data_IF_107306764931
#
_entry.id   IF_107306764931
#
_cell.length_a   1.000
_cell.length_b   1.000
_cell.length_c   1.000
_cell.angle_alpha   90.00
_cell.angle_beta   90.00
_cell.angle_gamma   90.00
#
_symmetry.space_group_name_H-M   'P 1'
#
loop_
_entity.id
_entity.type
_entity.pdbx_description
1 polymer ?
#
# COMPACT_ATOMS: atom_id res chain seq x y z
N UNK A 1 5.03 30.20 41.91
CA UNK A 1 5.64 28.99 41.59
C UNK A 1 3.93 28.42 41.67
N UNK A 2 4.01 26.83 41.10
CA UNK A 2 3.34 26.43 39.63
C UNK A 2 1.99 26.56 39.23
N UNK A 3 1.34 26.40 38.65
CA UNK A 3 1.93 25.86 36.95
C UNK A 3 1.17 24.53 36.83
N UNK A 4 -0.15 24.81 36.51
CA UNK A 4 -0.74 23.29 36.28
C UNK A 4 -1.21 23.07 34.27
N UNK A 5 -0.21 23.13 33.52
CA UNK A 5 -0.85 22.79 32.51
C UNK A 5 -1.35 21.52 32.30
N UNK A 6 -2.37 21.33 31.76
CA UNK A 6 -3.29 20.03 31.18
C UNK A 6 -2.49 19.97 29.91
N UNK A 7 -1.23 18.91 29.95
CA UNK A 7 -0.90 18.44 28.19
C UNK A 7 -2.06 18.14 27.25
N UNK A 8 -2.81 18.55 26.76
CA UNK A 8 -3.59 17.56 25.41
C UNK A 8 -2.84 16.97 25.27
N UNK A 9 -3.18 15.80 24.87
CA UNK A 9 -1.91 14.62 24.19
C UNK A 9 -1.74 14.73 22.35
N UNK A 10 -0.20 15.04 22.49
CA UNK A 10 0.21 14.82 21.15
C UNK A 10 -0.66 14.48 19.89
N UNK A 11 -0.53 15.51 18.96
CA UNK A 11 -1.10 14.95 17.28
C UNK A 11 0.36 14.23 16.86
N UNK A 12 0.19 13.13 16.41
CA UNK A 12 1.57 12.83 15.43
C UNK A 12 0.90 12.37 14.04
N UNK A 13 -0.21 12.68 14.35
CA UNK A 13 -0.80 12.52 12.23
C UNK A 13 -0.18 13.96 10.88
N UNK A 14 -0.31 14.51 11.68
CA UNK A 14 -0.27 16.08 10.53
C UNK A 14 0.65 15.92 9.86
N UNK A 15 1.66 15.77 10.57
CA UNK A 15 3.36 15.80 9.90
C UNK A 15 3.49 14.59 8.54
N UNK A 16 2.71 13.15 9.03
CA UNK A 16 3.25 12.26 7.68
C UNK A 16 2.29 12.61 6.82
N UNK A 17 1.19 12.99 7.06
CA UNK A 17 0.16 13.36 6.08
C UNK A 17 0.34 14.26 5.30
N UNK A 18 1.00 15.99 5.70
CA UNK A 18 1.11 17.12 5.23
C UNK A 18 2.89 16.61 4.25
N UNK A 19 4.03 15.65 4.73
CA UNK A 19 5.20 15.52 4.04
C UNK A 19 4.20 14.45 2.67
N UNK A 20 3.63 13.36 3.06
CA UNK A 20 3.64 12.72 2.09
C UNK A 20 2.55 13.39 0.89
N UNK A 21 1.51 14.40 0.90
CA UNK A 21 0.62 15.16 0.28
C UNK A 21 0.96 15.99 -0.51
N UNK A 22 2.41 16.67 0.37
CA UNK A 22 3.46 17.58 -0.26
C UNK A 22 4.17 16.68 -1.78
N UNK A 23 4.90 15.71 -1.07
CA UNK A 23 5.66 15.18 -1.94
C UNK A 23 4.55 14.09 -3.28
N UNK A 24 3.61 13.99 -2.79
CA UNK A 24 2.22 13.49 -4.08
C UNK A 24 1.88 14.78 -5.09
N UNK A 25 1.35 16.09 -4.30
CA UNK A 25 1.50 17.04 -5.51
C UNK A 25 2.56 17.47 -6.63
N UNK A 26 3.82 17.37 -5.55
CA UNK A 26 4.74 17.92 -6.94
C UNK A 26 4.92 16.52 -7.69
N UNK A 27 4.73 15.18 -7.53
CA UNK A 27 5.15 14.24 -8.41
C UNK A 27 3.58 14.28 -9.33
N UNK A 28 2.60 14.87 -8.96
CA UNK A 28 1.80 15.36 -9.81
C UNK A 28 1.71 16.55 -10.75
N UNK A 29 1.77 17.46 -10.38
CA UNK A 29 2.64 18.49 -11.39
C UNK A 29 3.26 18.04 -11.99
N UNK A 30 4.55 17.07 -11.96
CA UNK A 30 6.00 16.77 -12.74
C UNK A 30 5.03 15.73 -13.69
N UNK A 31 4.02 14.79 -13.48
CA UNK A 31 3.30 14.54 -14.36
C UNK A 31 2.83 15.03 -15.70
N UNK A 32 1.91 16.46 -14.56
CA UNK A 32 1.43 17.12 -15.48
C UNK A 32 1.87 17.93 -16.65
N UNK A 33 3.30 18.08 -16.18
CA UNK A 33 4.22 19.11 -17.13
C UNK A 33 5.08 18.68 -17.93
N UNK A 34 5.53 17.19 -17.84
CA UNK A 34 6.74 16.60 -18.03
C UNK A 34 6.13 15.56 -19.30
N UNK A 35 5.42 14.80 -18.78
CA UNK A 35 4.44 13.71 -19.52
C UNK A 35 3.70 14.03 -20.64
N UNK A 36 3.74 13.77 -21.77
CA UNK A 36 3.11 13.57 -23.34
C UNK A 36 2.11 12.06 -23.30
N UNK A 37 0.73 12.58 -22.81
CA UNK A 37 -0.10 11.32 -22.40
C UNK A 37 -0.81 10.88 -23.96
N UNK A 38 -0.42 11.51 -25.17
CA UNK A 38 -0.73 10.72 -26.32
C UNK A 38 0.32 9.61 -26.10
N UNK A 39 1.59 9.51 -26.12
CA UNK A 39 2.85 8.29 -26.29
C UNK A 39 3.29 7.42 -24.80
N UNK A 40 2.59 8.37 -23.53
CA UNK A 40 2.84 7.77 -22.09
C UNK A 40 1.79 7.53 -21.65
N UNK A 41 1.48 6.66 -20.95
CA UNK A 41 0.22 5.68 -19.88
C UNK A 41 0.91 5.72 -18.28
N UNK A 42 0.21 6.67 -17.62
CA UNK A 42 0.90 6.82 -16.44
C UNK A 42 0.08 5.67 -15.84
N UNK A 43 0.21 5.35 -14.85
CA UNK A 43 -0.41 4.47 -13.34
C UNK A 43 0.36 4.94 -12.30
N UNK A 44 -0.68 4.81 -11.07
CA UNK A 44 -0.60 5.14 -9.66
C UNK A 44 -0.93 3.76 -9.58
N UNK A 45 -0.05 3.10 -8.96
CA UNK A 45 -0.57 1.68 -7.82
C UNK A 45 -0.85 1.95 -6.26
N UNK A 46 -2.31 2.13 -5.69
CA UNK A 46 -2.74 2.31 -4.41
C UNK A 46 -1.48 1.02 -3.45
N UNK A 47 -1.71 2.27 -2.05
CA UNK A 47 -0.82 1.30 -1.29
C UNK A 47 -0.94 -0.45 -0.99
N UNK A 48 0.07 -1.05 -0.81
CA UNK A 48 0.41 -2.53 -0.61
C UNK A 48 -0.05 -2.39 0.88
N UNK A 49 -1.10 -3.29 1.23
CA UNK A 49 -1.38 -3.51 3.33
C UNK A 49 0.09 -4.57 3.67
N UNK A 50 0.12 -4.02 4.95
CA UNK A 50 0.72 -4.90 5.78
C UNK A 50 -0.20 -5.68 6.63
N UNK A 51 0.22 -7.28 7.19
CA UNK A 51 -0.42 -7.89 7.62
C UNK A 51 0.23 -8.04 9.35
N UNK A 52 0.19 -6.77 10.54
CA UNK A 52 1.11 -6.98 11.47
C UNK A 52 -0.69 -6.54 12.03
N UNK A 53 0.22 -7.21 13.68
CA UNK A 53 -0.80 -7.09 14.88
C UNK A 53 -1.74 -7.87 15.20
N UNK A 54 -2.98 -7.16 15.17
CA UNK A 54 -4.78 -7.72 14.47
C UNK A 54 -4.66 -8.55 13.55
N UNK A 55 -3.67 -8.52 12.17
CA UNK A 55 -3.86 -9.11 11.04
C UNK A 55 -2.86 -10.61 10.46
N UNK A 56 -1.71 -9.94 11.85
CA UNK A 56 -1.17 -11.21 11.54
C UNK A 56 -1.04 -12.28 10.65
N UNK A 57 0.01 -12.31 10.10
CA UNK A 57 0.47 -13.29 8.81
C UNK A 57 1.17 -14.39 8.81
N UNK A 58 1.13 -14.92 10.08
CA UNK A 58 1.75 -15.75 10.65
C UNK A 58 1.01 -16.83 10.64
N UNK A 59 1.56 -18.47 10.17
CA UNK A 59 1.02 -19.59 9.53
C UNK A 59 -1.25 -19.12 9.95
N UNK A 60 -0.92 -18.09 8.51
CA UNK A 60 -1.83 -18.08 7.46
C UNK A 60 -2.06 -18.58 6.35
N UNK A 61 -2.90 -19.59 5.84
CA UNK A 61 -2.92 -20.41 4.52
C UNK A 61 -4.07 -20.03 3.94
N UNK A 62 -5.40 -19.47 4.25
CA UNK A 62 -6.25 -18.95 4.46
C UNK A 62 -6.57 -17.51 3.92
N UNK A 63 -6.94 -16.91 2.85
CA UNK A 63 -7.34 -15.43 2.60
C UNK A 63 -8.48 -14.84 4.24
N UNK A 64 -8.65 -13.74 4.41
CA UNK A 64 -9.95 -13.37 5.07
C UNK A 64 -11.00 -13.72 4.63
N UNK A 65 -11.95 -14.49 5.41
CA UNK A 65 -13.19 -14.88 4.78
C UNK A 65 -14.46 -13.98 5.08
N UNK A 66 -14.79 -13.43 6.54
CA UNK A 66 -15.51 -12.68 6.28
C UNK A 66 -15.40 -11.62 8.33
N UNK A 67 -13.97 -11.20 8.19
CA UNK A 67 -13.26 -10.25 9.07
C UNK A 67 -13.11 -9.28 8.30
N UNK A 68 -13.32 -8.16 8.70
CA UNK A 68 -12.79 -6.85 8.73
C UNK A 68 -10.92 -6.23 8.45
N UNK A 69 -10.43 -6.65 8.03
CA UNK A 69 -9.32 -5.92 8.07
C UNK A 69 -9.03 -4.71 8.52
N UNK A 70 -7.96 -4.73 10.26
CA UNK A 70 -7.56 -3.64 10.78
C UNK A 70 -6.78 -2.64 10.07
N UNK A 71 -7.17 -1.60 9.08
CA UNK A 71 -6.14 -0.67 8.46
C UNK A 71 -4.75 -0.40 9.55
N UNK A 72 -3.77 -0.72 9.16
CA UNK A 72 -2.41 -0.45 9.85
C UNK A 72 -2.03 0.84 9.66
N UNK A 73 -2.34 1.09 7.93
CA UNK A 73 -1.65 2.71 7.96
C UNK A 73 -2.90 3.99 7.48
N UNK A 74 -2.67 5.16 7.98
CA UNK A 74 -3.77 6.22 8.60
C UNK A 74 -4.65 6.47 6.70
N UNK A 75 -5.69 5.79 7.00
CA UNK A 75 -6.65 6.32 5.81
C UNK A 75 -6.80 7.87 5.26
N UNK A 76 -5.93 8.62 6.08
CA UNK A 76 -5.65 9.75 5.19
C UNK A 76 -4.68 9.65 3.79
N UNK A 77 -3.65 9.15 4.31
CA UNK A 77 -2.96 8.54 3.04
C UNK A 77 -3.49 8.36 1.70
N UNK A 78 -4.59 7.21 1.89
CA UNK A 78 -5.28 6.67 0.87
C UNK A 78 -6.10 7.94 0.13
N UNK A 79 -6.43 8.79 1.17
CA UNK A 79 -7.44 9.77 0.30
C UNK A 79 -6.52 11.20 0.07
N UNK A 80 -5.15 11.45 0.45
CA UNK A 80 -4.08 12.20 -0.45
C UNK A 80 -4.55 11.71 -1.92
N UNK A 81 -3.71 10.63 -2.13
CA UNK A 81 -3.34 9.61 -3.34
C UNK A 81 -5.15 10.71 -4.13
N UNK A 82 -6.16 9.55 -3.75
CA UNK A 82 -7.27 9.57 -4.35
C UNK A 82 -7.30 10.98 -4.84
N UNK A 83 -8.03 11.91 -3.72
CA UNK A 83 -8.26 13.32 -4.39
C UNK A 83 -7.06 13.75 -5.41
N UNK A 84 -5.81 13.84 -4.83
CA UNK A 84 -4.78 13.86 -5.95
C UNK A 84 -5.17 13.77 -7.18
N UNK A 85 -5.25 12.03 -7.78
CA UNK A 85 -5.61 11.66 -8.96
C UNK A 85 -6.63 12.30 -9.67
N UNK A 86 -7.54 12.05 -9.16
CA UNK A 86 -9.06 13.09 -9.07
C UNK A 86 -8.70 14.36 -10.47
N UNK A 87 -7.95 15.26 -9.47
CA UNK A 87 -7.62 16.47 -10.10
C UNK A 87 -6.66 16.47 -11.24
N UNK A 88 -6.31 14.98 -11.54
CA UNK A 88 -5.39 14.88 -12.96
C UNK A 88 -6.09 14.28 -13.71
N UNK A 89 -7.49 13.57 -13.24
CA UNK A 89 -8.35 12.85 -14.08
C UNK A 89 -8.23 12.11 -15.48
N UNK A 90 -7.21 12.77 -16.41
CA UNK A 90 -6.73 12.05 -17.69
C UNK A 90 -5.07 11.76 -17.73
N UNK A 91 -4.42 12.46 -16.72
CA UNK A 91 -3.04 12.11 -16.73
C UNK A 91 -2.72 10.49 -16.38
N UNK A 92 -3.45 9.86 -15.28
CA UNK A 92 -3.31 8.86 -14.80
C UNK A 92 -4.11 7.76 -14.29
N UNK A 93 -3.69 6.03 -14.76
CA UNK A 93 -4.74 5.60 -14.40
C UNK A 93 -4.78 4.88 -12.94
N UNK A 94 -5.45 5.00 -11.81
CA UNK A 94 -5.29 4.45 -10.56
C UNK A 94 -5.33 3.16 -10.68
N UNK A 95 -4.44 2.07 -10.24
CA UNK A 95 -4.80 0.70 -9.75
C UNK A 95 -4.97 0.85 -8.45
N UNK A 96 -6.67 0.87 -7.85
CA UNK A 96 -6.67 0.35 -6.79
C UNK A 96 -6.58 -1.20 -6.21
N UNK A 97 -5.30 -1.54 -5.64
CA UNK A 97 -5.17 -2.65 -5.18
C UNK A 97 -5.50 -3.21 -3.65
N UNK A 98 -5.68 -2.11 -3.30
CA UNK A 98 -5.31 -1.78 -1.70
C UNK A 98 -6.31 -2.75 -0.82
N UNK A 99 -7.17 -2.56 -0.83
CA UNK A 99 -8.67 -3.18 -0.46
C UNK A 99 -8.87 -4.74 -0.81
N UNK A 100 -8.15 -5.21 -1.99
CA UNK A 100 -8.17 -6.86 -2.41
C UNK A 100 -6.75 -7.46 -1.65
N UNK A 101 -6.06 -6.71 -1.69
CA UNK A 101 -4.81 -6.97 -0.85
C UNK A 101 -4.92 -7.32 0.83
N UNK A 102 -5.52 -6.50 1.54
CA UNK A 102 -6.21 -6.57 2.67
C UNK A 102 -6.64 -7.84 2.90
N UNK A 103 -7.55 -8.68 1.80
CA UNK A 103 -7.87 -10.16 2.32
C UNK A 103 -6.88 -10.87 2.32
N UNK A 104 -5.54 -10.27 1.53
CA UNK A 104 -5.04 -11.74 1.57
C UNK A 104 -3.42 -11.84 2.59
N UNK A 105 -3.80 -12.26 3.80
CA UNK A 105 -2.65 -12.70 4.90
C UNK A 105 -2.03 -13.65 4.79
N UNK A 106 -2.62 -14.47 3.70
CA UNK A 106 -2.30 -15.72 3.78
C UNK A 106 -0.84 -15.22 2.59
N UNK A 107 -0.78 -14.82 2.02
CA UNK A 107 -0.24 -14.43 0.52
C UNK A 107 1.58 -13.73 1.02
N UNK A 108 1.76 -13.04 2.13
CA UNK A 108 2.49 -12.87 2.81
C UNK A 108 4.49 -13.63 2.87
N UNK A 109 5.62 -13.57 2.75
CA UNK A 109 6.72 -14.05 2.62
C UNK A 109 6.82 -14.88 4.08
N UNK A 110 6.05 -14.04 5.13
CA UNK A 110 6.19 -14.36 6.24
C UNK A 110 8.04 -15.16 6.51
N UNK A 111 7.88 -16.09 7.58
CA UNK A 111 9.38 -16.82 8.08
C UNK A 111 10.56 -17.08 6.64
N UNK A 112 10.03 -17.09 5.59
CA UNK A 112 10.12 -18.11 4.09
C UNK A 112 11.07 -16.70 3.58
N UNK A 113 11.79 -15.89 4.16
CA UNK A 113 12.27 -14.37 3.43
C UNK A 113 13.77 -14.57 3.88
N UNK A 114 14.61 -13.93 3.10
CA UNK A 114 15.75 -13.34 3.62
C UNK A 114 16.02 -12.32 4.47
N UNK A 115 17.35 -12.08 5.53
CA UNK A 115 17.49 -10.66 6.20
C UNK A 115 19.03 -10.77 5.78
N UNK A 116 19.33 -9.56 4.97
CA UNK A 116 20.80 -8.95 4.94
C UNK A 116 21.24 -9.99 3.92
N UNK A 117 20.51 -10.78 3.08
CA UNK A 117 20.80 -11.09 1.68
C UNK A 117 20.84 -13.02 2.04
N UNK A 118 20.82 -13.36 3.34
CA UNK A 118 20.59 -14.83 3.49
C UNK A 118 19.51 -15.34 3.85
N UNK A 119 18.76 -16.11 3.71
CA UNK A 119 17.86 -17.16 4.09
C UNK A 119 17.87 -17.29 5.44
N UNK A 120 17.02 -17.11 6.17
CA UNK A 120 16.61 -17.32 7.55
C UNK A 120 16.76 -18.83 8.12
N UNK A 121 17.24 -19.13 9.05
CA UNK A 121 17.49 -20.02 9.64
C UNK A 121 16.67 -20.67 10.72
N UNK A 122 16.53 -22.17 10.81
CA UNK A 122 15.37 -22.85 11.56
C UNK A 122 15.25 -22.06 12.95
N UNK A 123 16.13 -21.91 13.30
CA UNK A 123 16.22 -20.87 14.80
C UNK A 123 15.32 -19.67 14.74
N UNK A 124 15.76 -19.01 13.86
CA UNK A 124 15.00 -18.20 13.41
C UNK A 124 13.88 -18.11 12.62
N UNK A 125 13.63 -18.75 12.02
CA UNK A 125 11.94 -19.09 11.46
C UNK A 125 10.85 -19.25 12.89
N UNK A 126 11.73 -20.17 13.45
CA UNK A 126 10.77 -20.46 14.84
C UNK A 126 10.17 -19.15 15.98
N UNK A 127 11.19 -17.91 15.29
CA UNK A 127 11.14 -16.53 15.96
C UNK A 127 10.35 -15.50 14.78
N UNK A 128 8.87 -15.87 15.09
CA UNK A 128 8.35 -15.03 13.99
C UNK A 128 7.99 -13.70 14.44
N UNK A 129 7.52 -13.29 16.04
CA UNK A 129 7.55 -12.12 15.99
C UNK A 129 8.82 -10.97 15.71
N UNK A 130 10.43 -11.78 15.60
CA UNK A 130 11.36 -11.43 15.17
C UNK A 130 12.15 -10.74 13.85
N UNK A 131 11.14 -12.39 13.19
CA UNK A 131 11.87 -12.22 11.70
C UNK A 131 10.44 -12.27 11.01
N UNK A 132 9.61 -12.81 11.29
CA UNK A 132 8.09 -12.77 9.93
C UNK A 132 7.91 -11.42 9.08
N UNK A 133 8.36 -11.47 7.57
CA UNK A 133 7.92 -10.53 6.93
C UNK A 133 6.30 -10.44 6.59
N UNK A 134 6.09 -9.77 7.39
CA UNK A 134 4.02 -9.42 6.94
C UNK A 134 4.21 -8.12 5.72
N UNK A 135 5.19 -7.69 5.29
CA UNK A 135 4.93 -6.46 4.14
C UNK A 135 5.26 -6.94 3.19
N UNK A 136 5.66 -7.90 2.71
CA UNK A 136 6.30 -8.47 1.23
C UNK A 136 5.78 -9.97 0.61
N UNK A 137 5.71 -10.00 -0.11
CA UNK A 137 4.79 -11.24 -0.72
C UNK A 137 5.33 -12.14 -1.66
N UNK A 138 5.16 -13.35 -1.49
CA UNK A 138 4.98 -14.48 -2.30
C UNK A 138 5.24 -14.60 -3.59
N UNK A 139 5.59 -14.79 -4.42
CA UNK A 139 6.15 -15.25 -5.65
C UNK A 139 6.16 -16.90 -5.89
N UNK A 140 4.97 -17.58 -7.01
CA UNK A 140 3.80 -16.68 -7.38
C UNK A 140 2.68 -16.06 -6.43
N UNK A 141 2.04 -15.44 -6.83
CA UNK A 141 1.33 -14.84 -5.27
C UNK A 141 0.09 -13.60 -5.87
N UNK A 142 0.13 -12.41 -4.54
CA UNK A 142 -0.34 -11.37 -4.87
C UNK A 142 -0.32 -10.52 -6.23
N UNK A 143 1.05 -10.30 -5.70
CA UNK A 143 1.10 -9.60 -6.88
C UNK A 143 1.17 -9.83 -8.99
N UNK A 144 0.79 -11.13 -9.13
CA UNK A 144 0.28 -11.75 -10.25
C UNK A 144 -0.99 -10.76 -10.27
N UNK A 145 -1.90 -10.87 -9.63
CA UNK A 145 -3.26 -10.57 -9.59
C UNK A 145 -3.06 -9.05 -9.55
N UNK A 146 -2.01 -7.79 -9.65
CA UNK A 146 -1.64 -6.80 -9.43
C UNK A 146 -1.13 -6.42 -11.07
N UNK A 147 -0.53 -7.19 -11.49
CA UNK A 147 -0.15 -7.38 -12.39
C UNK A 147 -1.02 -7.91 -13.83
N UNK A 148 -2.13 -8.60 -13.38
CA UNK A 148 -3.47 -8.63 -14.70
C UNK A 148 -4.24 -7.57 -14.15
N UNK A 149 -3.92 -6.82 -13.03
CA UNK A 149 -4.94 -5.78 -12.98
C UNK A 149 -4.70 -4.52 -14.10
N UNK A 150 -3.06 -4.78 -14.33
CA UNK A 150 -2.43 -4.09 -14.81
C UNK A 150 -2.44 -4.03 -16.66
N UNK A 151 -2.10 -4.95 -16.69
CA UNK A 151 -2.26 -5.77 -18.14
C UNK A 151 -3.31 -5.64 -18.08
N UNK A 152 -4.93 -5.93 -17.91
CA UNK A 152 -6.49 -5.15 -18.71
C UNK A 152 -6.42 -4.11 -18.69
N UNK A 153 -5.62 -3.27 -17.78
CA UNK A 153 -5.83 -1.39 -17.39
C UNK A 153 -5.17 -1.11 -18.85
N UNK A 154 -3.89 -1.98 -19.55
CA UNK A 154 -3.30 -1.41 -20.78
C UNK A 154 -4.01 -1.82 -21.60
N UNK A 155 -4.38 -3.49 -21.89
CA UNK A 155 -5.40 -3.32 -22.97
C UNK A 155 -6.67 -3.18 -23.46
N UNK A 156 -7.29 -2.31 -22.14
CA UNK A 156 -8.45 -2.13 -22.08
C UNK A 156 -8.99 -0.86 -22.66
N UNK A 157 -9.90 -0.63 -23.62
CA UNK A 157 -9.92 0.43 -24.78
C UNK A 157 -10.69 1.46 -24.00
N UNK A 158 -10.09 2.70 -24.19
CA UNK A 158 -10.16 4.27 -23.85
C UNK A 158 -12.17 4.06 -23.71
N UNK A 159 -12.54 4.14 -22.43
CA UNK A 159 -14.20 3.92 -22.22
C UNK A 159 -14.26 5.28 -22.90
N UNK A 160 -15.40 5.09 -24.10
CA UNK A 160 -15.87 6.60 -24.40
C UNK A 160 -16.73 6.82 -23.79
N UNK A 161 -16.50 7.25 -22.80
CA UNK A 161 -18.58 7.70 -22.00
C UNK A 161 -18.53 9.05 -22.60
N UNK A 162 -20.00 8.77 -23.61
CA UNK A 162 -20.51 9.30 -24.41
C UNK A 162 -21.22 10.15 -23.05
#
# INVERSE_FOLDING_TARGET
MPGTGTSDGKGGGDGEYEAFNRAFRTWARWVGQSIDTAHTRVFFRSISPEHKLENWCYNQTTPFTNETYKQYFPRTMISVVERNIQKMRNKVKYLNITHLSEYRKDAHTSVYTTRQGNLLTLDQQRQPNLYADCSHWCLPGLPDTWNVLLFASLMGTPSNVS
#
